data_IF_321967709702
#
_entry.id   IF_321967709702
#
_cell.length_a   1.000
_cell.length_b   1.000
_cell.length_c   1.000
_cell.angle_alpha   90.00
_cell.angle_beta   90.00
_cell.angle_gamma   90.00
#
_symmetry.space_group_name_H-M   'P 1'
#
loop_
_entity.id
_entity.type
_entity.pdbx_description
1 polymer ?
#
# COMPACT_ATOMS: atom_id res chain seq x y z
N UNK A 1 -13.12 8.75 30.58
CA UNK A 1 -13.80 9.20 29.73
C UNK A 1 -13.10 10.22 28.69
N UNK A 2 -13.39 9.38 27.38
CA UNK A 2 -12.33 10.43 26.36
C UNK A 2 -11.40 11.63 25.71
N UNK A 3 -10.49 10.80 25.59
CA UNK A 3 -9.99 11.49 24.76
C UNK A 3 -9.85 11.39 23.29
N UNK A 4 -10.49 11.81 22.19
CA UNK A 4 -10.71 11.65 20.94
C UNK A 4 -9.66 11.82 20.31
N UNK A 5 -9.67 10.49 19.17
CA UNK A 5 -8.54 10.90 17.94
C UNK A 5 -9.66 12.27 17.08
N UNK A 6 -8.33 13.09 17.65
CA UNK A 6 -8.18 14.51 16.76
C UNK A 6 -8.36 14.40 15.55
N UNK A 7 -9.57 14.61 14.75
CA UNK A 7 -9.66 14.78 13.27
C UNK A 7 -9.08 16.67 13.18
N UNK A 8 -7.91 16.51 12.69
CA UNK A 8 -7.30 18.36 11.91
C UNK A 8 -8.41 18.99 12.08
N UNK A 9 -8.61 19.97 12.58
CA UNK A 9 -9.63 20.95 12.04
C UNK A 9 -9.53 21.43 10.86
N UNK A 10 -11.36 21.91 10.17
CA UNK A 10 -10.86 22.80 9.24
C UNK A 10 -10.03 23.94 8.56
N UNK A 11 -10.07 24.17 9.66
CA UNK A 11 -8.31 25.87 10.09
C UNK A 11 -7.17 25.23 9.41
N UNK A 12 -6.66 23.68 10.22
CA UNK A 12 -5.41 23.35 10.23
C UNK A 12 -5.42 22.77 8.54
N UNK A 13 -6.43 22.30 7.69
CA UNK A 13 -6.52 21.97 6.56
C UNK A 13 -6.42 22.75 5.61
N UNK A 14 -7.28 24.00 6.11
CA UNK A 14 -6.85 25.07 5.15
C UNK A 14 -5.34 25.77 5.12
N UNK A 15 -4.23 26.17 6.18
CA UNK A 15 -3.24 26.12 6.40
C UNK A 15 -2.08 25.60 5.79
N UNK A 16 -2.46 23.74 5.41
CA UNK A 16 -1.34 23.18 4.39
C UNK A 16 -2.29 22.86 2.86
N UNK A 17 -3.06 24.01 2.54
CA UNK A 17 -3.25 23.92 0.76
C UNK A 17 -2.59 24.48 -0.11
N UNK A 18 -1.71 25.67 0.62
CA UNK A 18 -0.63 26.25 -0.23
C UNK A 18 0.91 26.37 0.12
N UNK A 19 1.35 25.43 -0.64
CA UNK A 19 2.43 25.01 -0.68
C UNK A 19 3.01 26.89 -1.20
N UNK A 20 3.72 27.35 -0.26
CA UNK A 20 4.91 28.58 -0.18
C UNK A 20 5.91 28.30 -0.86
N UNK A 21 6.63 28.56 -1.84
CA UNK A 21 8.06 27.88 -2.99
C UNK A 21 8.89 28.62 -1.98
N UNK A 22 8.69 30.57 -1.94
CA UNK A 22 9.34 30.93 -1.81
C UNK A 22 9.97 31.11 -0.12
N UNK A 23 8.61 30.79 0.73
CA UNK A 23 9.10 30.32 1.83
C UNK A 23 9.77 29.12 2.36
N UNK A 24 9.68 28.14 1.39
CA UNK A 24 10.10 26.99 2.12
C UNK A 24 11.51 26.75 1.55
N UNK A 25 12.02 27.36 -0.09
CA UNK A 25 13.46 27.67 -0.04
C UNK A 25 13.89 28.75 0.42
N UNK A 26 13.71 29.50 0.96
CA UNK A 26 14.26 30.76 2.33
C UNK A 26 14.22 30.08 3.61
N UNK A 27 13.81 29.26 3.93
CA UNK A 27 13.92 28.45 5.35
C UNK A 27 15.26 27.54 4.85
N UNK A 28 15.08 27.00 3.81
CA UNK A 28 16.43 25.85 3.66
C UNK A 28 17.59 26.16 3.25
N UNK A 29 17.48 27.50 2.75
CA UNK A 29 18.83 28.32 2.57
C UNK A 29 19.53 29.11 3.32
N UNK A 30 19.26 29.32 4.54
CA UNK A 30 19.80 29.70 5.74
C UNK A 30 21.39 29.18 6.18
N UNK A 31 22.25 30.23 6.26
CA UNK A 31 23.82 29.76 6.45
C UNK A 31 24.23 29.16 8.14
N UNK A 32 22.93 28.68 8.49
CA UNK A 32 23.08 28.51 10.08
C UNK A 32 22.91 26.81 10.48
N UNK A 33 22.21 26.16 9.27
CA UNK A 33 21.96 24.70 9.71
C UNK A 33 21.00 24.45 10.51
N UNK A 34 20.42 25.46 11.05
CA UNK A 34 19.69 24.71 12.48
C UNK A 34 18.17 25.36 12.23
N UNK A 35 17.56 25.34 11.20
CA UNK A 35 16.20 24.81 11.13
C UNK A 35 15.46 23.49 11.29
N UNK A 36 14.62 23.12 12.45
CA UNK A 36 14.65 22.18 13.05
C UNK A 36 13.20 21.60 11.59
N UNK A 37 12.96 20.61 11.37
CA UNK A 37 12.07 19.60 10.55
C UNK A 37 10.52 19.79 10.70
N UNK A 38 10.12 20.21 12.24
CA UNK A 38 8.71 20.79 12.91
C UNK A 38 8.42 21.92 12.42
N UNK A 39 9.81 22.99 11.95
CA UNK A 39 9.40 24.46 11.29
C UNK A 39 9.02 24.19 10.46
N UNK A 40 10.09 23.41 9.25
CA UNK A 40 9.55 23.54 7.54
C UNK A 40 8.66 22.51 7.40
N UNK A 41 7.69 21.84 8.71
CA UNK A 41 6.39 21.10 8.11
C UNK A 41 5.28 21.52 7.53
N UNK A 42 5.23 23.20 8.28
CA UNK A 42 3.70 23.87 7.78
C UNK A 42 3.82 24.05 6.23
N UNK A 43 5.51 24.44 5.78
CA UNK A 43 5.89 24.81 4.44
C UNK A 43 6.17 23.51 3.09
N UNK A 44 6.38 22.86 3.79
CA UNK A 44 7.02 21.51 2.59
C UNK A 44 5.26 21.24 1.81
N UNK A 45 5.67 21.03 0.53
CA UNK A 45 4.34 20.75 0.07
C UNK A 45 4.03 19.38 0.42
N UNK A 46 2.59 19.34 0.36
CA UNK A 46 1.65 18.24 0.81
C UNK A 46 2.04 17.07 -0.41
N UNK A 47 2.68 15.66 0.55
CA UNK A 47 2.54 15.02 -0.17
C UNK A 47 1.38 13.93 -0.25
N UNK A 48 0.96 13.47 -1.06
CA UNK A 48 -0.74 12.44 -1.09
C UNK A 48 -0.12 11.38 -1.25
N UNK A 49 -0.47 10.28 -0.58
CA UNK A 49 -0.37 9.09 -1.21
C UNK A 49 -1.77 8.16 -0.97
N UNK A 50 -2.01 8.45 -2.50
CA UNK A 50 -3.28 7.42 -2.70
C UNK A 50 -3.31 5.93 -2.97
N UNK A 51 -4.05 5.16 -1.75
CA UNK A 51 -3.24 3.95 -1.41
C UNK A 51 -4.94 2.89 -1.14
N UNK A 52 -4.88 1.67 -0.60
CA UNK A 52 -5.46 0.77 -0.81
C UNK A 52 -5.44 0.06 0.61
N UNK A 53 -5.74 -0.38 2.36
CA UNK A 53 -5.28 -0.55 3.43
C UNK A 53 -4.78 -2.19 2.93
N UNK A 54 -5.41 -2.61 2.19
CA UNK A 54 -4.97 -4.24 1.83
C UNK A 54 -4.44 -4.60 0.81
N UNK A 55 -3.92 -3.29 0.05
CA UNK A 55 -3.23 -3.86 -1.18
C UNK A 55 -1.51 -3.60 -0.85
N UNK A 56 -1.14 -4.56 -1.48
CA UNK A 56 0.65 -4.65 -0.89
C UNK A 56 1.16 -4.03 -1.48
N UNK A 57 1.21 -3.49 -2.77
CA UNK A 57 2.06 -2.24 -3.42
C UNK A 57 1.57 -1.04 -2.48
N UNK A 58 0.01 -1.14 -2.26
CA UNK A 58 0.09 0.26 -1.03
C UNK A 58 0.51 0.30 0.10
N UNK A 59 0.76 -1.18 0.91
CA UNK A 59 1.42 -1.09 1.62
C UNK A 59 3.11 -0.49 2.04
N UNK A 60 3.91 -1.18 0.64
CA UNK A 60 5.08 -0.73 0.32
C UNK A 60 5.30 0.68 -0.32
N UNK A 61 4.35 1.72 -0.59
CA UNK A 61 4.21 2.97 -1.48
C UNK A 61 4.03 3.64 0.44
N UNK A 62 3.38 3.35 1.40
CA UNK A 62 3.51 4.36 2.41
C UNK A 62 4.60 3.73 3.32
N UNK A 63 5.08 2.48 3.38
CA UNK A 63 6.63 2.25 4.28
C UNK A 63 7.87 2.80 3.39
N UNK A 64 6.96 2.85 2.19
CA UNK A 64 8.83 3.65 1.52
C UNK A 64 8.36 5.08 1.91
N UNK A 65 7.39 5.86 1.95
CA UNK A 65 7.05 7.23 2.30
C UNK A 65 7.64 7.20 3.89
N UNK A 66 7.42 6.83 4.94
CA UNK A 66 7.37 7.01 5.74
C UNK A 66 9.06 7.05 6.19
N UNK A 67 9.76 6.04 5.35
CA UNK A 67 11.22 5.58 6.24
C UNK A 67 11.75 6.93 5.31
N UNK A 68 11.73 7.44 4.13
CA UNK A 68 12.03 8.26 3.31
C UNK A 68 12.17 9.68 4.25
N UNK A 69 10.98 9.54 5.48
CA UNK A 69 10.97 10.83 6.31
C UNK A 69 10.34 11.65 5.18
N UNK A 70 9.50 11.68 4.19
CA UNK A 70 8.48 12.14 3.53
C UNK A 70 7.59 12.81 4.60
N UNK A 71 8.15 14.77 4.36
CA UNK A 71 7.53 15.66 5.21
C UNK A 71 5.88 15.80 4.96
N UNK A 72 5.45 15.74 5.92
CA UNK A 72 3.59 16.27 6.05
C UNK A 72 3.32 14.94 4.90
N UNK A 73 3.70 13.77 4.63
CA UNK A 73 2.88 12.81 4.04
C UNK A 73 1.60 12.27 4.72
N UNK A 74 0.33 12.31 3.72
CA UNK A 74 -0.99 12.22 3.58
C UNK A 74 -1.08 11.00 2.90
N UNK A 75 -1.88 9.75 3.62
CA UNK A 75 -2.06 8.65 3.39
C UNK A 75 -3.78 8.39 3.16
N UNK A 76 -4.44 8.84 1.99
CA UNK A 76 -5.68 8.62 1.28
C UNK A 76 -5.99 7.48 1.11
N UNK A 77 -6.56 6.75 1.97
CA UNK A 77 -7.48 5.29 1.55
C UNK A 77 -8.50 5.61 0.43
N UNK A 78 -8.61 4.56 -0.92
CA UNK A 78 -9.27 4.36 -1.91
C UNK A 78 -9.79 3.59 -1.71
N UNK A 79 -11.12 3.11 -1.75
CA UNK A 79 -11.58 1.80 -1.87
C UNK A 79 -11.68 1.28 -2.90
N UNK A 80 -10.91 0.26 -3.52
CA UNK A 80 -10.86 -0.37 -4.25
C UNK A 80 -11.78 -1.46 -4.69
N UNK A 81 -12.39 -1.91 -3.34
CA UNK A 81 -13.08 -3.06 -2.63
C UNK A 81 -14.38 -3.96 -2.84
N UNK A 82 -15.06 -1.88 -2.40
CA UNK A 82 -16.58 -2.04 -2.18
C UNK A 82 -17.25 -1.20 -3.02
N UNK A 83 -16.63 0.22 -2.88
CA UNK A 83 -17.32 1.21 -3.71
C UNK A 83 -16.76 1.86 -4.95
N UNK A 84 -15.69 0.94 -5.53
CA UNK A 84 -14.73 1.90 -6.51
C UNK A 84 -14.52 2.93 -6.76
N UNK A 85 -13.91 3.54 -5.80
CA UNK A 85 -13.25 5.02 -5.84
C UNK A 85 -12.24 4.90 -6.90
N UNK A 86 -11.56 4.17 -7.03
CA UNK A 86 -10.38 4.03 -7.95
C UNK A 86 -11.17 4.53 -9.40
N UNK A 87 -12.32 4.32 -9.70
CA UNK A 87 -13.16 4.70 -10.71
C UNK A 87 -14.08 5.81 -10.94
N UNK A 88 -13.84 6.85 -9.84
CA UNK A 88 -14.00 8.34 -9.68
C UNK A 88 -13.50 9.02 -10.25
N UNK A 89 -13.93 10.06 -11.46
CA UNK A 89 -13.13 11.24 -12.02
C UNK A 89 -12.41 11.81 -11.45
N UNK A 90 -12.84 11.97 -9.67
CA UNK A 90 -11.74 12.98 -9.05
C UNK A 90 -10.30 11.84 -8.61
N UNK A 91 -10.47 10.54 -8.97
CA UNK A 91 -9.27 9.96 -8.75
C UNK A 91 -8.87 9.65 -10.34
N UNK A 92 -9.22 9.17 -11.43
CA UNK A 92 -8.97 9.34 -12.57
C UNK A 92 -8.26 10.05 -13.25
N UNK A 93 -8.65 11.45 -12.66
CA UNK A 93 -8.12 12.76 -12.88
C UNK A 93 -6.63 12.76 -12.49
N UNK A 94 -6.04 12.23 -11.44
CA UNK A 94 -5.35 12.15 -10.60
C UNK A 94 -4.04 10.81 -11.46
N UNK A 95 -4.96 9.57 -11.51
CA UNK A 95 -4.36 8.50 -11.42
C UNK A 95 -5.14 7.86 -13.12
N UNK A 96 -4.82 8.30 -14.71
CA UNK A 96 -5.97 7.93 -15.61
C UNK A 96 -5.90 6.29 -15.39
N UNK A 97 -4.74 5.58 -15.16
CA UNK A 97 -4.73 3.72 -15.03
C UNK A 97 -5.58 3.23 -13.83
N UNK A 98 -6.42 4.20 -12.95
CA UNK A 98 -7.22 3.44 -12.18
C UNK A 98 -6.84 2.70 -11.08
N UNK A 99 -5.19 2.71 -10.74
CA UNK A 99 -4.59 1.55 -9.87
C UNK A 99 -4.41 2.65 -9.04
N UNK A 100 -4.25 1.86 -7.45
CA UNK A 100 -3.29 2.10 -6.60
C UNK A 100 -1.99 1.15 -5.93
N UNK A 101 -0.92 1.86 -5.60
CA UNK A 101 -0.80 3.53 -5.32
C UNK A 101 -0.78 4.03 -6.37
N UNK A 102 -0.88 5.21 -6.11
CA UNK A 102 -0.04 6.67 -6.70
C UNK A 102 0.14 7.87 -5.84
N UNK A 103 0.93 8.33 -5.86
CA UNK A 103 1.87 9.40 -5.32
C UNK A 103 1.66 10.62 -5.79
N UNK A 104 1.42 12.16 -5.12
CA UNK A 104 1.50 13.12 -5.66
C UNK A 104 2.09 13.65 -5.22
N UNK A 105 3.17 14.19 -5.27
CA UNK A 105 4.71 14.65 -4.65
C UNK A 105 4.85 15.88 -5.24
N UNK A 106 4.34 17.22 -4.92
CA UNK A 106 4.39 18.83 -5.04
C UNK A 106 3.43 18.36 -5.93
N UNK A 107 4.10 18.98 -8.10
CA UNK A 107 3.18 18.77 -9.49
C UNK A 107 3.41 17.25 -9.84
N UNK A 108 4.62 16.55 -9.05
CA UNK A 108 4.53 15.52 -10.15
C UNK A 108 2.96 14.46 -9.56
N UNK A 109 2.74 13.00 -10.40
CA UNK A 109 2.31 12.28 -10.15
C UNK A 109 2.87 10.95 -10.57
N UNK A 110 3.08 9.95 -9.66
CA UNK A 110 3.86 8.74 -9.48
C UNK A 110 2.99 7.79 -9.04
N UNK A 111 2.63 6.59 -10.09
CA UNK A 111 1.69 5.44 -10.17
C UNK A 111 3.26 4.55 -9.88
N UNK A 112 2.42 3.26 -9.33
CA UNK A 112 3.31 1.97 -9.69
C UNK A 112 4.30 2.17 -8.17
N UNK A 113 4.47 1.06 -7.11
CA UNK A 113 4.65 0.93 -6.25
C UNK A 113 6.36 0.66 -6.25
N UNK A 114 6.96 0.29 -7.57
CA UNK A 114 8.13 0.44 -7.47
C UNK A 114 8.99 1.73 -8.20
N UNK A 115 7.92 2.24 -8.93
CA UNK A 115 8.63 3.45 -9.89
C UNK A 115 8.64 4.17 -8.14
N UNK A 116 7.33 4.58 -7.48
CA UNK A 116 7.62 5.27 -6.36
C UNK A 116 8.68 5.52 -4.98
N UNK A 117 8.76 3.93 -5.28
CA UNK A 117 10.11 3.81 -4.32
C UNK A 117 11.60 4.82 -4.35
N UNK A 118 11.74 3.91 -5.94
CA UNK A 118 13.20 4.75 -6.55
C UNK A 118 13.03 6.28 -6.93
N UNK A 119 11.82 6.62 -6.90
CA UNK A 119 11.76 7.96 -6.99
C UNK A 119 12.05 8.81 -5.68
N UNK A 120 11.22 8.32 -5.02
CA UNK A 120 11.60 8.62 -3.32
C UNK A 120 13.03 8.08 -3.14
N UNK A 121 13.48 7.69 -3.20
CA UNK A 121 15.69 7.53 -3.70
C UNK A 121 16.10 8.52 -4.06
N UNK A 122 15.40 8.82 -5.16
CA UNK A 122 16.49 9.93 -5.81
C UNK A 122 15.87 11.15 -5.11
N UNK A 123 14.60 11.54 -4.80
CA UNK A 123 14.29 12.91 -3.90
C UNK A 123 15.04 12.86 -2.32
N UNK A 124 15.05 11.73 -1.59
CA UNK A 124 15.35 11.85 -0.53
C UNK A 124 16.63 11.10 -0.25
N UNK A 125 17.96 11.41 -0.82
CA UNK A 125 19.11 10.64 -0.67
C UNK A 125 19.25 9.95 0.77
N UNK A 126 19.13 11.24 1.42
CA UNK A 126 19.77 11.54 3.09
C UNK A 126 19.36 10.40 3.71
N UNK A 127 18.15 9.71 3.28
CA UNK A 127 17.38 8.55 3.92
C UNK A 127 18.24 7.22 3.98
N UNK A 128 18.86 7.06 2.83
CA UNK A 128 20.44 5.92 2.35
C UNK A 128 19.11 4.66 2.47
N UNK A 129 18.14 4.81 1.94
CA UNK A 129 17.65 3.68 1.67
C UNK A 129 17.74 2.81 0.47
N UNK A 130 18.72 3.18 -0.72
CA UNK A 130 19.47 2.66 -2.01
C UNK A 130 20.74 3.16 -1.79
N UNK A 131 21.85 2.56 -1.25
CA UNK A 131 23.08 3.14 -1.20
C UNK A 131 23.46 2.38 -2.02
N UNK A 132 24.72 2.85 -2.93
CA UNK A 132 25.15 2.48 -4.03
C UNK A 132 26.15 0.78 -4.08
N UNK A 133 26.88 0.57 -2.62
CA UNK A 133 27.00 -0.66 -2.07
C UNK A 133 25.99 -1.61 -1.93
N UNK A 134 24.80 -1.43 -1.68
CA UNK A 134 24.09 -2.51 -1.39
C UNK A 134 23.16 -2.60 -2.98
N UNK A 135 23.05 -1.70 -3.86
CA UNK A 135 22.44 -1.41 -4.82
C UNK A 135 21.88 -3.08 -5.74
N UNK A 136 22.43 -3.96 -5.96
CA UNK A 136 22.69 -4.88 -6.43
C UNK A 136 22.27 -6.14 -5.59
N UNK A 137 22.36 -6.23 -4.26
CA UNK A 137 20.87 -6.96 -3.33
C UNK A 137 19.97 -6.77 -3.28
N UNK A 138 19.74 -4.94 -3.39
CA UNK A 138 17.99 -4.34 -3.35
C UNK A 138 17.41 -4.67 -4.33
N UNK A 139 18.14 -4.34 -5.55
CA UNK A 139 17.40 -4.80 -7.15
C UNK A 139 16.78 -6.00 -7.45
N UNK A 140 18.14 -7.02 -6.56
CA UNK A 140 17.57 -8.81 -6.93
C UNK A 140 16.62 -9.15 -6.23
N UNK A 141 16.51 -8.52 -4.89
CA UNK A 141 15.21 -8.82 -3.70
C UNK A 141 14.20 -8.17 -4.27
N UNK A 142 14.36 -7.39 -4.87
CA UNK A 142 12.65 -6.26 -5.54
C UNK A 142 12.28 -7.13 -7.02
N UNK A 143 13.35 -7.39 -7.68
CA UNK A 143 13.03 -8.12 -8.75
C UNK A 143 12.40 -9.45 -8.79
N UNK A 144 12.71 -10.07 -7.49
CA UNK A 144 12.91 -11.90 -6.98
C UNK A 144 11.12 -11.27 -6.63
N UNK A 145 10.64 -10.42 -5.90
CA UNK A 145 9.31 -9.92 -5.33
C UNK A 145 8.47 -9.86 -6.34
N UNK A 146 8.83 -8.56 -7.38
CA UNK A 146 7.97 -8.22 -8.67
C UNK A 146 7.46 -9.29 -9.67
N UNK A 147 8.39 -10.04 -9.92
CA UNK A 147 8.42 -10.89 -10.85
C UNK A 147 7.12 -12.22 -10.17
N UNK A 148 6.96 -12.38 -9.47
CA UNK A 148 5.75 -13.28 -8.56
C UNK A 148 5.13 -12.74 -8.22
N UNK A 149 4.96 -11.23 -8.73
CA UNK A 149 3.07 -10.71 -8.28
C UNK A 149 2.25 -11.44 -8.38
N UNK A 150 1.83 -11.72 -9.65
CA UNK A 150 0.90 -12.77 -9.84
C UNK A 150 0.91 -14.36 -8.83
N UNK A 151 1.95 -14.81 -8.51
CA UNK A 151 1.56 -15.79 -7.57
C UNK A 151 1.22 -15.39 -6.26
N UNK A 152 1.68 -13.92 -6.28
CA UNK A 152 1.24 -13.57 -4.86
C UNK A 152 -0.02 -13.18 -4.53
N UNK A 153 -0.66 -12.70 -5.69
CA UNK A 153 -1.65 -12.60 -6.03
C UNK A 153 -2.96 -13.82 -5.73
N UNK A 154 -2.44 -14.79 -6.76
CA UNK A 154 -2.92 -15.98 -6.36
C UNK A 154 -2.58 -16.55 -4.90
N UNK A 155 -1.54 -16.47 -4.48
CA UNK A 155 -1.66 -16.82 -3.04
C UNK A 155 -2.41 -16.34 -1.96
N UNK A 156 -2.61 -15.12 -2.03
CA UNK A 156 -3.97 -14.66 -1.70
C UNK A 156 -5.33 -14.64 -1.10
N UNK A 157 -5.41 -14.46 -2.95
CA UNK A 157 -7.07 -14.47 -3.10
C UNK A 157 -7.36 -16.01 -3.02
N UNK A 158 -6.61 -16.53 -3.62
CA UNK A 158 -6.96 -18.13 -3.78
C UNK A 158 -7.42 -18.90 -2.07
N UNK A 159 -6.43 -18.77 -1.09
CA UNK A 159 -6.47 -18.53 0.28
C UNK A 159 -7.60 -17.96 0.93
N UNK A 160 -7.76 -16.45 0.32
CA UNK A 160 -9.29 -16.14 0.99
C UNK A 160 -10.95 -16.16 0.48
N UNK A 161 -10.67 -16.62 -0.95
CA UNK A 161 -12.03 -16.74 -1.40
C UNK A 161 -12.43 -18.48 -1.18
N UNK A 162 -11.61 -19.05 -0.25
CA UNK A 162 -12.01 -20.56 0.21
C UNK A 162 -12.40 -20.62 1.95
N UNK A 163 -11.91 -18.91 2.43
CA UNK A 163 -12.27 -19.29 3.59
C UNK A 163 -13.57 -19.24 4.09
N UNK A 164 -14.59 -18.40 2.98
CA UNK A 164 -15.97 -18.93 3.39
C UNK A 164 -16.75 -18.39 1.86
N UNK A 165 -17.89 -19.07 1.80
CA UNK A 165 -18.64 -18.43 0.74
C UNK A 165 -19.06 -17.06 0.16
N UNK A 166 -18.90 -16.85 1.65
CA UNK A 166 -19.28 -15.26 1.88
C UNK A 166 -17.97 -13.95 1.51
N UNK A 167 -16.82 -15.22 1.34
CA UNK A 167 -15.95 -13.83 1.36
C UNK A 167 -15.95 -14.31 -0.34
N UNK A 168 -16.10 -15.26 -0.71
CA UNK A 168 -15.91 -15.20 -2.35
C UNK A 168 -16.74 -14.83 -2.87
N UNK A 169 -18.36 -14.71 -2.69
CA UNK A 169 -19.51 -13.90 -3.02
C UNK A 169 -19.17 -12.54 -2.98
N UNK A 170 -18.42 -11.84 -1.97
CA UNK A 170 -18.00 -11.03 -1.79
C UNK A 170 -17.02 -9.90 -2.51
N UNK A 171 -16.00 -10.79 -2.78
CA UNK A 171 -14.87 -10.60 -3.10
C UNK A 171 -14.89 -10.97 -4.92
N UNK A 172 -16.56 -11.81 -5.47
CA UNK A 172 -16.73 -11.86 -6.86
C UNK A 172 -17.64 -10.60 -7.66
N UNK A 173 -18.45 -10.26 -6.50
CA UNK A 173 -18.89 -9.03 -6.23
C UNK A 173 -18.90 -8.04 -6.60
N UNK A 174 -17.11 -7.67 -5.86
CA UNK A 174 -16.22 -6.33 -6.33
C UNK A 174 -15.90 -6.70 -7.73
N UNK A 175 -14.93 -8.01 -7.83
CA UNK A 175 -14.28 -7.73 -8.94
C UNK A 175 -15.27 -7.67 -10.27
N UNK A 176 -16.54 -7.85 -10.42
CA UNK A 176 -16.93 -8.33 -11.37
C UNK A 176 -18.34 -7.66 -11.30
N UNK A 177 -19.10 -7.42 -10.75
CA UNK A 177 -20.71 -6.91 -11.05
C UNK A 177 -20.51 -5.62 -10.65
N UNK A 178 -20.11 -4.88 -9.56
CA UNK A 178 -20.11 -3.85 -8.80
C UNK A 178 -18.91 -3.14 -10.06
N UNK A 179 -17.91 -3.61 -10.30
CA UNK A 179 -16.89 -3.35 -10.74
C UNK A 179 -17.02 -3.06 -12.76
N UNK A 180 -18.29 -3.52 -12.80
CA UNK A 180 -18.63 -3.18 -14.46
C UNK A 180 -19.84 -2.20 -13.98
N UNK A 181 -20.94 -2.14 -12.92
CA UNK A 181 -21.74 -1.17 -12.78
C UNK A 181 -21.45 0.00 -12.88
N UNK A 182 -20.26 0.05 -12.43
CA UNK A 182 -19.59 1.27 -11.70
C UNK A 182 -18.60 2.05 -13.39
N UNK A 183 -17.97 1.43 -13.89
CA UNK A 183 -17.49 1.72 -15.44
C UNK A 183 -18.53 2.00 -16.14
N UNK A 184 -19.67 1.43 -16.53
CA UNK A 184 -20.83 1.48 -17.34
C UNK A 184 -21.18 2.94 -17.12
N UNK A 185 -21.32 3.53 -15.67
CA UNK A 185 -22.06 4.37 -15.52
C UNK A 185 -20.90 5.69 -15.39
N UNK A 186 -19.75 5.61 -14.98
CA UNK A 186 -18.82 6.45 -15.50
C UNK A 186 -18.29 6.83 -17.02
N UNK A 187 -18.59 6.01 -18.00
CA UNK A 187 -18.39 6.28 -19.89
C UNK A 187 -19.88 6.91 -19.57
N UNK A 188 -21.03 7.00 -18.97
CA UNK A 188 -21.97 7.38 -19.17
C UNK A 188 -21.71 8.74 -18.97
N UNK A 189 -21.28 8.84 -18.01
CA UNK A 189 -21.03 10.52 -17.60
C UNK A 189 -20.11 11.13 -17.50
N UNK A 190 -18.40 10.52 -17.82
CA UNK A 190 -17.48 11.05 -18.23
C UNK A 190 -17.31 10.78 -19.65
N UNK A 191 -17.08 11.10 -20.98
CA UNK A 191 -17.75 10.79 -21.90
C UNK A 191 -15.88 11.22 -22.35
N UNK A 192 -15.44 12.22 -21.33
CA UNK A 192 -13.64 12.66 -21.57
C UNK A 192 -12.79 11.48 -21.29
N UNK A 193 -13.40 10.19 -20.38
CA UNK A 193 -12.43 9.06 -19.95
C UNK A 193 -12.98 7.79 -20.48
N UNK A 194 -13.90 7.94 -21.58
CA UNK A 194 -14.86 6.90 -22.00
C UNK A 194 -14.13 5.86 -23.02
N UNK A 195 -13.26 6.08 -23.45
CA UNK A 195 -12.18 5.07 -23.71
C UNK A 195 -11.43 4.52 -23.08
N UNK A 196 -10.64 4.60 -22.40
CA UNK A 196 -10.36 4.59 -20.75
C UNK A 196 -10.84 3.25 -20.23
N UNK A 197 -12.04 4.13 -19.79
CA UNK A 197 -13.36 3.07 -18.88
C UNK A 197 -13.67 2.07 -19.59
N UNK A 198 -13.74 1.99 -21.18
CA UNK A 198 -14.66 0.87 -21.84
C UNK A 198 -12.80 -0.16 -21.66
N UNK A 199 -12.10 0.45 -21.98
CA UNK A 199 -11.20 -0.58 -21.91
C UNK A 199 -10.96 -1.49 -20.78
N UNK A 200 -11.03 -0.38 -19.75
CA UNK A 200 -10.79 -1.47 -18.42
C UNK A 200 -12.15 -2.27 -18.24
N UNK A 201 -13.48 -1.61 -18.59
CA UNK A 201 -14.59 -2.51 -18.15
C UNK A 201 -14.56 -4.08 -19.26
N UNK A 202 -13.98 -3.69 -20.88
CA UNK A 202 -13.58 -4.99 -21.63
C UNK A 202 -13.19 -5.60 -20.88
N UNK A 203 -11.70 -5.15 -20.17
CA UNK A 203 -10.92 -6.28 -19.19
C UNK A 203 -11.42 -7.22 -18.39
N UNK A 204 -12.56 -6.61 -17.70
CA UNK A 204 -13.15 -6.68 -16.52
C UNK A 204 -13.71 -7.80 -16.98
N UNK A 205 -14.62 -7.95 -18.02
CA UNK A 205 -15.95 -8.30 -18.54
C UNK A 205 -15.19 -9.86 -19.31
N UNK A 206 -13.94 -9.77 -19.89
CA UNK A 206 -13.24 -11.39 -20.00
C UNK A 206 -12.78 -11.70 -19.05
N UNK A 207 -12.64 -11.76 -17.99
CA UNK A 207 -11.92 -12.46 -17.15
C UNK A 207 -12.92 -12.48 -15.39
N UNK A 208 -12.88 -13.87 -15.41
CA UNK A 208 -13.45 -14.17 -14.43
C UNK A 208 -12.52 -14.55 -13.29
N UNK A 209 -12.52 -13.17 -12.39
CA UNK A 209 -11.34 -13.14 -10.93
C UNK A 209 -11.54 -14.68 -9.87
N UNK A 210 -13.01 -14.59 -9.68
CA UNK A 210 -12.78 -16.00 -8.99
C UNK A 210 -12.79 -17.27 -9.33
N UNK A 211 -12.97 -17.53 -10.90
CA UNK A 211 -12.78 -18.81 -11.66
C UNK A 211 -11.27 -18.81 -11.51
N UNK A 212 -10.51 -18.04 -12.00
CA UNK A 212 -9.19 -18.05 -12.23
C UNK A 212 -8.35 -18.26 -10.89
N UNK A 213 -9.01 -17.37 -9.34
CA UNK A 213 -8.40 -17.47 -8.34
C UNK A 213 -8.78 -18.98 -7.51
N UNK A 214 -10.00 -19.60 -8.12
CA UNK A 214 -9.88 -21.36 -7.78
C UNK A 214 -9.12 -22.22 -8.53
N UNK A 215 -8.40 -21.71 -10.17
CA UNK A 215 -7.63 -22.31 -10.42
C UNK A 215 -6.45 -22.42 -9.29
N UNK A 216 -6.38 -21.85 -8.56
CA UNK A 216 -4.88 -21.83 -8.02
C UNK A 216 -4.72 -23.20 -6.74
N UNK A 217 -3.60 -24.03 -7.42
CA UNK A 217 -3.00 -25.01 -6.67
C UNK A 217 -2.45 -24.30 -5.44
N UNK A 218 -2.92 -24.35 -4.27
CA UNK A 218 -2.76 -23.64 -3.01
C UNK A 218 -1.07 -23.94 -2.64
N UNK A 219 -0.83 -26.18 -3.07
CA UNK A 219 0.63 -26.38 -2.59
C UNK A 219 2.00 -25.43 -3.86
N UNK A 220 1.51 -25.19 -5.06
CA UNK A 220 2.52 -24.01 -5.19
C UNK A 220 2.69 -22.94 -5.29
N UNK A 221 1.29 -22.40 -4.87
CA UNK A 221 1.72 -21.23 -4.15
C UNK A 221 2.34 -20.62 -2.85
N UNK A 222 1.98 -21.86 -2.06
CA UNK A 222 3.29 -21.86 -0.99
C UNK A 222 4.43 -22.20 -1.20
N UNK A 223 4.71 -23.22 -2.48
CA UNK A 223 5.74 -23.09 -2.81
C UNK A 223 6.17 -21.80 -3.13
N UNK A 224 5.73 -21.65 -4.28
CA UNK A 224 6.54 -19.77 -4.70
C UNK A 224 6.46 -18.99 -3.59
N UNK A 225 5.58 -18.69 -2.71
CA UNK A 225 6.18 -17.81 -1.71
C UNK A 225 7.65 -18.09 -0.60
N UNK A 226 7.25 -19.77 -0.38
CA UNK A 226 8.20 -20.19 0.20
C UNK A 226 9.83 -20.20 -0.12
N UNK A 227 9.98 -19.92 -1.53
CA UNK A 227 11.51 -19.29 -2.24
C UNK A 227 11.64 -18.11 -1.90
N UNK A 228 11.17 -16.93 -1.87
CA UNK A 228 11.20 -15.47 -1.18
C UNK A 228 11.57 -15.66 -0.40
N UNK A 229 10.41 -16.51 1.20
CA UNK A 229 11.28 -16.53 2.21
C UNK A 229 12.78 -17.43 2.75
N UNK A 230 12.85 -18.46 2.33
CA UNK A 230 14.30 -19.27 2.29
C UNK A 230 15.22 -18.21 1.46
N UNK A 231 15.00 -16.75 0.73
CA UNK A 231 16.44 -16.44 0.29
C UNK A 231 15.99 -15.24 1.21
N UNK A 232 15.01 -14.13 1.90
CA UNK A 232 15.32 -13.81 2.79
C UNK A 232 15.89 -14.36 4.96
N UNK A 233 15.51 -15.59 4.48
CA UNK A 233 16.10 -16.33 5.43
C UNK A 233 17.89 -16.56 5.39
N UNK A 234 18.04 -16.78 4.20
CA UNK A 234 19.86 -17.26 3.58
C UNK A 234 20.15 -15.27 4.06
N UNK A 235 19.47 -14.66 3.65
CA UNK A 235 20.42 -13.45 3.84
C UNK A 235 20.28 -13.03 5.24
N UNK A 236 19.46 -13.25 6.46
CA UNK A 236 19.32 -12.71 7.44
C UNK A 236 20.12 -13.63 8.35
N UNK A 237 20.66 -14.53 8.09
CA UNK A 237 21.44 -15.91 8.93
C UNK A 237 22.99 -14.54 8.78
N UNK A 238 23.38 -13.77 7.39
CA UNK A 238 24.17 -13.83 7.39
C UNK A 238 24.53 -11.37 7.54
N UNK A 239 23.32 -11.04 7.53
CA UNK A 239 23.17 -9.85 7.37
C UNK A 239 22.38 -9.34 8.22
N UNK A 240 21.69 -7.73 8.73
CA UNK A 240 20.73 -7.53 9.63
C UNK A 240 19.33 -7.61 9.17
N UNK A 241 19.18 -7.07 8.04
CA UNK A 241 18.17 -6.97 7.02
C UNK A 241 18.46 -7.67 5.70
N UNK A 242 17.72 -7.69 4.57
CA UNK A 242 17.51 -8.98 3.66
C UNK A 242 18.78 -8.34 2.59
N UNK A 243 19.04 -7.30 2.38
CA UNK A 243 20.41 -6.44 1.25
C UNK A 243 21.26 -5.55 2.03
N UNK A 244 21.60 -6.14 3.48
CA UNK A 244 22.54 -5.68 3.89
C UNK A 244 22.75 -5.58 5.40
N UNK A 245 23.28 -4.85 6.05
CA UNK A 245 23.43 -4.59 7.78
C UNK A 245 22.33 -3.07 7.90
N UNK A 246 22.17 -2.69 6.97
CA UNK A 246 21.20 -1.40 6.68
C UNK A 246 19.44 -1.66 6.42
N UNK A 247 18.42 -0.84 6.80
CA UNK A 247 17.68 -1.30 6.22
C UNK A 247 17.24 -0.40 4.94
N UNK A 248 16.58 -1.16 3.70
CA UNK A 248 16.86 -0.34 2.40
C UNK A 248 15.32 -0.34 1.72
N UNK A 249 15.60 0.03 0.79
CA UNK A 249 13.74 -0.04 -0.19
C UNK A 249 13.40 -1.86 -0.27
N UNK A 250 14.71 -2.55 -0.10
CA UNK A 250 14.30 -4.43 -0.07
C UNK A 250 13.53 -4.55 0.67
N UNK A 251 13.65 -4.26 2.14
CA UNK A 251 13.37 -4.10 3.26
C UNK A 251 11.77 -3.42 3.48
N UNK A 252 11.39 -2.52 2.58
CA UNK A 252 10.10 -1.66 2.71
C UNK A 252 9.36 -2.65 2.08
N UNK A 253 9.74 -3.87 0.53
CA UNK A 253 8.92 -4.46 0.17
C UNK A 253 8.75 -6.16 1.10
N UNK A 254 9.87 -6.07 1.73
CA UNK A 254 9.85 -7.07 2.61
C UNK A 254 8.75 -6.96 3.30
N UNK A 255 8.83 -6.03 4.42
CA UNK A 255 7.66 -5.46 5.17
C UNK A 255 6.67 -6.20 4.34
N UNK A 256 6.33 -5.29 3.38
CA UNK A 256 4.93 -5.49 3.05
C UNK A 256 4.63 -6.62 2.44
N UNK A 257 5.68 -7.74 2.05
CA UNK A 257 5.32 -8.93 1.59
C UNK A 257 4.95 -9.81 3.15
N UNK A 258 5.93 -9.97 3.97
CA UNK A 258 5.78 -10.82 5.26
C UNK A 258 4.46 -10.41 6.00
N UNK A 259 4.05 -8.91 5.93
CA UNK A 259 2.70 -8.81 5.97
C UNK A 259 1.39 -9.27 5.87
N UNK A 260 1.84 -9.55 3.90
CA UNK A 260 0.80 -10.35 3.34
C UNK A 260 0.98 -11.89 3.55
N UNK A 261 1.60 -12.66 3.87
CA UNK A 261 2.13 -13.88 4.47
C UNK A 261 1.51 -14.17 5.45
N UNK A 262 1.67 -13.18 6.33
CA UNK A 262 1.27 -13.55 7.65
C UNK A 262 -0.66 -13.46 7.95
N UNK A 263 -0.90 -12.70 7.20
CA UNK A 263 -2.48 -12.57 6.92
C UNK A 263 -3.07 -13.35 6.58
N UNK A 264 -2.20 -14.46 6.11
CA UNK A 264 -3.09 -15.53 4.81
C UNK A 264 -2.54 -16.66 5.49
N UNK A 265 -1.56 -16.86 6.04
CA UNK A 265 -0.51 -18.47 6.86
C UNK A 265 -0.19 -18.01 8.44
N UNK A 266 -0.31 -16.98 8.80
CA UNK A 266 0.51 -16.89 9.91
C UNK A 266 1.72 -16.62 10.11
N UNK A 267 2.28 -16.94 11.21
CA UNK A 267 3.83 -16.81 11.06
C UNK A 267 3.96 -18.75 10.29
N UNK A 268 3.27 -19.58 10.04
CA UNK A 268 3.65 -20.76 9.70
C UNK A 268 4.67 -20.88 8.94
N UNK A 269 4.52 -20.24 7.67
CA UNK A 269 5.41 -20.21 6.88
C UNK A 269 7.07 -19.05 7.01
N UNK A 270 7.25 -18.69 7.88
CA UNK A 270 8.43 -17.91 8.47
C UNK A 270 9.68 -19.47 9.09
N UNK A 271 10.72 -19.01 8.52
CA UNK A 271 11.84 -19.53 9.24
C UNK A 271 12.51 -18.66 10.40
N UNK A 272 12.85 -18.92 11.26
CA UNK A 272 13.85 -18.88 12.81
C UNK A 272 14.42 -16.84 12.44
N UNK A 273 15.36 -17.10 11.54
CA UNK A 273 15.37 -15.20 11.22
C UNK A 273 14.49 -14.66 10.72
N UNK A 274 13.58 -15.17 10.08
CA UNK A 274 12.78 -14.35 8.77
C UNK A 274 11.38 -13.82 10.32
N UNK A 275 11.07 -15.27 11.15
CA UNK A 275 10.33 -14.62 12.43
C UNK A 275 10.96 -13.71 13.28
N UNK A 276 12.01 -13.57 13.33
CA UNK A 276 12.78 -12.81 14.51
C UNK A 276 12.89 -11.20 13.85
N UNK A 277 12.98 -11.08 12.45
CA UNK A 277 13.48 -9.73 11.75
C UNK A 277 11.77 -9.22 11.55
N UNK A 278 11.04 -10.29 11.11
CA UNK A 278 9.35 -9.65 11.25
C UNK A 278 8.81 -8.75 12.43
N UNK A 279 9.05 -9.89 13.51
CA UNK A 279 8.90 -9.59 15.29
C UNK A 279 9.62 -8.40 15.95
N UNK A 280 11.06 -8.37 15.91
CA UNK A 280 12.04 -7.63 16.43
C UNK A 280 12.51 -6.07 15.92
N UNK A 281 12.53 -6.36 14.30
CA UNK A 281 12.47 -5.63 13.73
C UNK A 281 11.82 -4.84 12.56
N UNK A 282 10.71 -5.56 12.05
CA UNK A 282 10.16 -4.08 11.13
C UNK A 282 8.92 -4.39 11.52
N UNK A 283 8.11 -4.50 12.76
CA UNK A 283 7.00 -4.39 13.49
C UNK A 283 7.39 -3.39 14.41
N UNK A 284 8.25 -3.49 14.99
CA UNK A 284 8.79 -2.69 15.64
C UNK A 284 9.36 -0.62 15.11
N UNK A 285 9.04 -0.85 13.77
CA UNK A 285 9.31 0.39 13.49
C UNK A 285 8.23 1.39 13.48
N UNK A 286 8.92 2.60 13.67
CA UNK A 286 8.29 3.91 13.51
C UNK A 286 7.06 3.90 12.22
N UNK A 287 7.96 3.50 11.17
CA UNK A 287 6.94 3.11 9.95
C UNK A 287 5.92 2.36 9.78
N UNK A 288 5.96 1.19 10.73
CA UNK A 288 5.23 0.35 10.53
C UNK A 288 3.75 0.46 10.70
N UNK A 289 3.57 1.54 11.88
CA UNK A 289 1.86 2.13 12.66
C UNK A 289 1.60 3.16 11.48
N UNK A 290 2.77 4.03 10.97
CA UNK A 290 2.76 5.10 10.27
C UNK A 290 2.28 4.55 8.80
N UNK A 291 2.60 4.03 8.47
CA UNK A 291 2.00 3.58 7.20
C UNK A 291 1.18 2.25 6.92
N UNK A 292 0.22 2.23 8.40
CA UNK A 292 -0.79 1.34 8.45
C UNK A 292 -0.16 -0.06 8.02
N UNK A 293 0.73 -0.72 8.13
CA UNK A 293 1.30 -2.44 7.37
C UNK A 293 0.15 -2.76 8.28
N UNK A 294 -0.52 -3.61 7.19
CA UNK A 294 -1.71 -4.50 7.13
C UNK A 294 -0.91 -5.97 7.48
N UNK A 295 -1.51 -6.45 9.33
CA UNK A 295 -1.14 -7.31 9.31
C UNK A 295 -2.31 -8.86 9.90
N UNK A 296 -2.89 -8.08 10.24
CA UNK A 296 -4.40 -8.95 10.96
C UNK A 296 -5.56 -8.47 9.83
N UNK A 297 -6.20 -9.69 9.59
CA UNK A 297 -7.26 -9.20 8.70
C UNK A 297 -8.16 -8.63 9.28
N UNK A 298 -8.50 -8.69 10.49
CA UNK A 298 -9.98 -8.03 10.86
C UNK A 298 -9.64 -6.67 10.97
N UNK A 299 -8.34 -5.91 10.88
CA UNK A 299 -8.05 -4.61 10.79
C UNK A 299 -8.40 -4.09 9.42
N UNK A 300 -8.55 -4.55 8.75
CA UNK A 300 -8.64 -4.45 7.12
C UNK A 300 -10.22 -3.67 6.98
N UNK A 301 -10.65 -2.80 6.43
CA UNK A 301 -11.71 -1.84 5.81
C UNK A 301 -12.53 -3.33 4.85
N UNK A 302 -11.76 -4.50 4.36
CA UNK A 302 -12.44 -5.38 3.46
C UNK A 302 -13.68 -5.96 4.16
N UNK A 303 -12.37 -6.51 5.45
CA UNK A 303 -12.85 -7.67 6.30
C UNK A 303 -14.14 -7.19 7.20
N UNK A 304 -14.43 -5.87 7.20
CA UNK A 304 -15.09 -5.35 8.07
C UNK A 304 -16.41 -5.27 7.16
N UNK A 305 -16.71 -4.76 5.81
CA UNK A 305 -17.32 -4.79 4.55
C UNK A 305 -17.72 -6.11 4.64
N UNK A 306 -17.24 -7.31 4.50
CA UNK A 306 -17.86 -8.47 4.61
C UNK A 306 -18.33 -8.59 5.82
N UNK A 307 -18.40 -8.54 6.92
CA UNK A 307 -18.39 -8.91 8.03
C UNK A 307 -20.42 -8.30 7.72
N UNK A 308 -20.42 -7.28 7.57
CA UNK A 308 -22.02 -6.39 7.26
C UNK A 308 -22.49 -6.97 6.50
N UNK A 309 -21.70 -7.65 4.81
CA UNK A 309 -22.46 -8.17 3.83
C UNK A 309 -22.81 -9.43 4.09
N UNK A 310 -22.07 -10.25 4.98
CA UNK A 310 -22.65 -11.66 5.04
C UNK A 310 -23.72 -11.48 6.43
N UNK A 311 -24.43 -10.61 7.02
CA UNK A 311 -25.26 -9.91 7.90
C UNK A 311 -26.44 -9.62 6.93
N UNK A 312 -26.23 -9.44 5.97
CA UNK A 312 -27.16 -9.13 4.73
C UNK A 312 -27.50 -7.55 4.97
N UNK A 313 -26.45 -6.53 5.38
CA UNK A 313 -26.32 -5.22 5.34
C UNK A 313 -25.88 -5.17 3.92
N UNK A 314 -25.53 -3.36 3.90
CA UNK A 314 -24.88 -2.61 2.75
C UNK A 314 -23.50 -2.17 3.22
N UNK A 315 -22.83 -3.43 2.60
CA UNK A 315 -21.60 -3.18 2.81
C UNK A 315 -20.67 -1.74 2.61
N UNK A 316 -20.97 -1.27 1.35
CA UNK A 316 -20.89 0.33 1.50
C UNK A 316 -20.76 1.46 2.61
N UNK A 317 -22.13 0.75 3.51
CA UNK A 317 -22.45 1.42 4.64
C UNK A 317 -20.97 1.70 5.82
N UNK A 318 -19.77 0.56 5.83
CA UNK A 318 -18.50 0.88 6.24
C UNK A 318 -17.51 1.59 5.17
N UNK A 319 -16.97 2.54 6.04
CA UNK A 319 -16.03 3.74 5.18
C UNK A 319 -14.77 3.58 6.16
N UNK A 320 -13.71 3.90 5.64
CA UNK A 320 -11.94 3.76 5.91
C UNK A 320 -12.33 4.77 6.99
N UNK A 321 -11.92 4.46 8.60
CA UNK A 321 -12.27 5.75 9.44
C UNK A 321 -10.77 5.63 10.29
N UNK A 322 -9.93 5.25 9.11
CA UNK A 322 -8.19 5.21 9.39
C UNK A 322 -7.79 3.72 10.18
N UNK A 323 -6.26 3.74 10.20
CA UNK A 323 -5.78 2.26 10.83
C UNK A 323 -6.39 2.23 12.13
N UNK A 324 -5.94 1.01 13.01
CA UNK A 324 -6.57 1.00 14.29
C UNK A 324 -5.57 1.89 15.24
N UNK A 325 -6.22 2.02 16.36
CA UNK A 325 -5.78 3.20 17.13
C UNK A 325 -4.56 2.79 18.04
N UNK A 326 -4.12 1.56 18.14
CA UNK A 326 -3.44 0.69 18.43
C UNK A 326 -2.92 -0.61 18.01
N UNK A 327 -1.78 -0.41 17.43
CA UNK A 327 -1.07 -1.60 17.23
C UNK A 327 -0.03 -1.71 18.14
N UNK A 328 -0.92 -2.77 19.27
CA UNK A 328 0.37 -3.28 20.20
C UNK A 328 1.71 -4.16 19.70
N UNK A 329 2.93 -3.65 20.03
CA UNK A 329 4.14 -4.43 19.57
C UNK A 329 3.92 -5.88 20.21
#
# INVERSE_FOLDING_TARGET
>A
MGAGATSLSKEQAEKYKEFDAAKWEALTKDDAGKVGVDQLLPFAPAVTCYTADTSICSMICRVAAEEHGVPNVVHTNIDIECAMENYEPSFIAIQPKMTVPCMKYGDDVIGDSKDIMYYLSEKHPDAALYPAEQKEAIDTFIDMFYSRFGQIARFTFGNWIRKSDKIKEFIGRGKNEKSAEKLEKAIAEHPEWAEQLAKKLESKKKFDFCAFMLSANLEEMDASMKEVLDAMEAALEKTAYVAGDTYTLADCVATAFLARVHIVKDETMFGPKTAACWNEKYKTRPSFQKAYVLWKWEHSLMAKQIDVFAEGGDPESVKWTGPPSVIPG
#
